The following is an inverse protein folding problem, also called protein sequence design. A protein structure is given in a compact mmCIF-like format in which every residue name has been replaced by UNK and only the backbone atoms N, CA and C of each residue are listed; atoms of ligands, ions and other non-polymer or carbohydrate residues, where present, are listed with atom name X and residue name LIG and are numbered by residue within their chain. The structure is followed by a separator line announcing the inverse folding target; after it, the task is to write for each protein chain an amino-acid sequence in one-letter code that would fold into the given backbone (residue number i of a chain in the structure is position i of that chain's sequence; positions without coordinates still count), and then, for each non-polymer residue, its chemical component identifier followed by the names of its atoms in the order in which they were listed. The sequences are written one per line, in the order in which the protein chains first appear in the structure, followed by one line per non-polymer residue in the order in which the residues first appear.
data_IF_256560920649
#
_entry.id   IF_256560920649
#
_cell.length_a   1.000
_cell.length_b   1.000
_cell.length_c   1.000
_cell.angle_alpha   90.00
_cell.angle_beta   90.00
_cell.angle_gamma   90.00
#
_symmetry.space_group_name_H-M   'P 1'
#
loop_
_entity.id
_entity.type
_entity.pdbx_description
1 polymer ?
#
# COMPACT_ATOMS: atom_id res chain seq x y z
N UNK A 1 -67.07 -25.23 -32.08
CA UNK A 1 -66.59 -24.16 -32.51
C UNK A 1 -65.86 -23.71 -31.12
N UNK A 2 -64.52 -24.59 -31.41
CA UNK A 2 -63.44 -25.15 -30.34
C UNK A 2 -62.24 -23.80 -30.62
N UNK A 3 -62.35 -23.13 -29.48
CA UNK A 3 -61.27 -21.85 -29.43
C UNK A 3 -60.12 -22.55 -28.72
N UNK A 4 -58.78 -21.84 -29.43
CA UNK A 4 -57.57 -22.45 -29.33
C UNK A 4 -56.89 -22.23 -28.04
N UNK A 5 -55.89 -23.38 -27.31
CA UNK A 5 -55.59 -23.02 -26.28
C UNK A 5 -54.22 -22.34 -26.59
N UNK A 6 -54.52 -21.37 -25.25
CA UNK A 6 -53.24 -20.50 -25.19
C UNK A 6 -51.44 -21.36 -24.71
N UNK A 7 -50.75 -21.82 -25.54
CA UNK A 7 -49.35 -22.00 -25.66
C UNK A 7 -48.96 -21.13 -24.37
N UNK A 8 -48.45 -21.75 -23.17
CA UNK A 8 -47.79 -21.18 -22.35
C UNK A 8 -46.56 -21.28 -22.34
N UNK A 9 -45.69 -20.59 -22.73
CA UNK A 9 -44.21 -19.80 -22.78
C UNK A 9 -43.63 -19.77 -21.52
N UNK A 10 -43.49 -21.03 -21.15
CA UNK A 10 -42.26 -21.25 -19.62
C UNK A 10 -40.51 -21.35 -20.43
N UNK A 11 -40.41 -20.27 -20.23
CA UNK A 11 -38.95 -19.63 -21.09
C UNK A 11 -38.12 -19.49 -19.54
N UNK A 12 -38.18 -19.81 -18.73
CA UNK A 12 -36.93 -19.74 -17.87
C UNK A 12 -35.66 -19.80 -18.68
N UNK A 13 -35.62 -18.83 -19.41
CA UNK A 13 -34.09 -19.02 -19.78
C UNK A 13 -33.11 -19.21 -18.78
N UNK A 14 -32.46 -20.17 -18.08
CA UNK A 14 -31.20 -20.36 -17.14
C UNK A 14 -30.14 -19.90 -18.12
N UNK A 15 -29.85 -18.38 -17.15
CA UNK A 15 -28.54 -17.82 -17.66
C UNK A 15 -27.19 -19.12 -17.41
N UNK A 16 -26.75 -19.61 -18.83
CA UNK A 16 -25.80 -20.25 -18.85
C UNK A 16 -24.72 -20.01 -17.95
N UNK A 17 -24.20 -20.37 -16.82
CA UNK A 17 -22.81 -20.02 -16.40
C UNK A 17 -22.08 -20.10 -17.30
N UNK A 18 -21.94 -19.05 -18.37
CA UNK A 18 -20.61 -19.34 -19.28
C UNK A 18 -19.25 -18.90 -18.55
N UNK A 19 -18.60 -19.65 -18.34
CA UNK A 19 -17.37 -19.55 -17.97
C UNK A 19 -16.63 -18.17 -19.34
N UNK A 20 -15.21 -18.04 -19.00
CA UNK A 20 -14.63 -16.75 -19.80
C UNK A 20 -14.22 -17.84 -21.15
N UNK A 21 -14.20 -17.58 -22.36
CA UNK A 21 -13.79 -18.49 -23.71
C UNK A 21 -12.51 -18.57 -23.54
N UNK A 22 -11.48 -17.54 -22.95
CA UNK A 22 -10.55 -18.06 -23.05
C UNK A 22 -9.94 -18.15 -21.76
N UNK A 23 -9.41 -19.72 -21.29
CA UNK A 23 -8.91 -19.62 -19.70
C UNK A 23 -8.16 -18.55 -19.45
N UNK A 24 -7.99 -18.85 -18.10
CA UNK A 24 -6.52 -17.93 -17.62
C UNK A 24 -5.89 -18.78 -16.38
N UNK A 25 -5.32 -19.15 -16.26
CA UNK A 25 -4.87 -19.83 -14.84
C UNK A 25 -3.99 -18.68 -13.76
N UNK A 26 -4.39 -18.59 -12.54
CA UNK A 26 -3.60 -17.92 -11.57
C UNK A 26 -2.39 -18.70 -11.42
N UNK A 27 -1.26 -17.44 -11.31
CA UNK A 27 -0.10 -17.35 -11.20
C UNK A 27 0.04 -17.64 -9.78
N UNK A 28 1.01 -18.67 -8.64
CA UNK A 28 1.50 -18.50 -7.76
C UNK A 28 1.49 -17.08 -6.76
N UNK A 29 0.91 -16.86 -5.85
CA UNK A 29 1.19 -15.35 -4.90
C UNK A 29 0.47 -14.15 -6.35
N UNK A 30 0.05 -14.63 -7.30
CA UNK A 30 -0.48 -13.24 -7.99
C UNK A 30 -2.08 -12.82 -6.99
N UNK A 31 -1.75 -11.26 -7.66
CA UNK A 31 -3.00 -10.63 -7.07
C UNK A 31 -4.16 -10.90 -7.73
N UNK A 32 -5.35 -10.49 -7.46
CA UNK A 32 -6.54 -10.53 -7.75
C UNK A 32 -6.78 -9.48 -8.75
N UNK A 33 -6.34 -8.19 -8.90
CA UNK A 33 -5.97 -7.37 -9.86
C UNK A 33 -4.94 -7.92 -11.13
N UNK A 34 -3.87 -8.20 -10.75
CA UNK A 34 -3.15 -8.97 -11.86
C UNK A 34 -3.86 -9.73 -12.61
N UNK A 35 -4.94 -10.74 -11.87
CA UNK A 35 -5.12 -11.84 -12.65
C UNK A 35 -6.45 -11.42 -13.77
N UNK A 36 -7.46 -10.57 -13.19
CA UNK A 36 -8.41 -9.71 -13.77
C UNK A 36 -7.68 -9.12 -14.93
N UNK A 37 -6.81 -8.36 -14.97
CA UNK A 37 -6.21 -7.68 -16.09
C UNK A 37 -5.06 -8.48 -16.78
N UNK A 38 -4.47 -9.93 -16.52
CA UNK A 38 -4.76 -10.79 -17.54
C UNK A 38 -5.32 -11.35 -18.50
N UNK A 39 -6.65 -11.66 -17.53
CA UNK A 39 -7.54 -12.44 -18.49
C UNK A 39 -8.50 -11.49 -19.60
N UNK A 40 -8.37 -9.95 -19.31
CA UNK A 40 -8.61 -9.24 -20.13
C UNK A 40 -8.06 -9.07 -21.57
N UNK A 41 -6.67 -8.85 -21.02
CA UNK A 41 -5.70 -9.15 -22.23
C UNK A 41 -5.62 -10.18 -22.91
N UNK A 42 -5.66 -11.24 -22.37
CA UNK A 42 -6.03 -12.82 -23.15
C UNK A 42 -7.04 -12.64 -23.90
N UNK A 43 -8.53 -11.75 -23.45
CA UNK A 43 -9.31 -11.47 -24.60
C UNK A 43 -9.42 -10.46 -25.24
N UNK A 44 -8.03 -9.97 -25.45
CA UNK A 44 -8.12 -8.34 -26.36
C UNK A 44 -8.72 -7.31 -26.02
N UNK A 45 -8.96 -7.11 -24.85
CA UNK A 45 -10.47 -6.34 -24.31
C UNK A 45 -9.17 -5.49 -23.56
N UNK A 46 -9.54 -3.88 -22.66
CA UNK A 46 -9.18 -3.39 -21.69
C UNK A 46 -9.77 -3.85 -20.39
N UNK A 47 -8.92 -3.82 -19.25
CA UNK A 47 -9.73 -4.27 -17.65
C UNK A 47 -10.64 -3.70 -17.58
N UNK A 48 -11.20 -2.74 -18.12
CA UNK A 48 -12.40 -1.69 -18.37
C UNK A 48 -13.30 -2.12 -18.50
N UNK A 49 -13.10 -2.52 -19.74
CA UNK A 49 -14.41 -2.99 -20.72
C UNK A 49 -14.59 -4.49 -20.47
N UNK A 50 -13.82 -5.09 -20.18
CA UNK A 50 -14.09 -6.55 -19.65
C UNK A 50 -14.46 -6.75 -18.75
N UNK A 51 -13.87 -5.73 -17.53
CA UNK A 51 -14.62 -5.84 -16.34
C UNK A 51 -15.91 -5.84 -16.04
N UNK A 52 -16.34 -4.50 -17.00
CA UNK A 52 -17.92 -4.04 -17.05
C UNK A 52 -18.92 -5.11 -17.91
N UNK A 53 -18.35 -5.48 -18.85
CA UNK A 53 -19.02 -7.08 -19.90
C UNK A 53 -19.34 -7.92 -18.91
N UNK A 54 -18.30 -8.43 -17.64
CA UNK A 54 -18.52 -9.47 -17.00
C UNK A 54 -19.00 -9.55 -15.65
N UNK A 55 -18.97 -8.29 -15.20
CA UNK A 55 -19.45 -7.79 -13.61
C UNK A 55 -20.14 -6.10 -13.88
N UNK A 56 -21.40 -6.70 -14.48
CA UNK A 56 -22.27 -5.59 -14.79
C UNK A 56 -22.49 -4.66 -13.35
N UNK A 57 -22.58 -3.31 -13.32
CA UNK A 57 -22.92 -2.74 -11.97
C UNK A 57 -21.66 -2.79 -11.05
N UNK A 58 -21.20 -3.32 -11.31
CA UNK A 58 -19.96 -3.86 -10.09
C UNK A 58 -18.42 -2.40 -10.71
N UNK A 59 -18.40 -1.83 -9.81
CA UNK A 59 -17.47 -0.50 -9.93
C UNK A 59 -16.03 -1.15 -9.56
N UNK A 60 -15.38 -2.22 -10.01
CA UNK A 60 -14.02 -3.00 -9.75
C UNK A 60 -12.83 -2.12 -9.80
N UNK A 61 -12.72 -1.06 -10.79
CA UNK A 61 -11.18 -0.13 -10.74
C UNK A 61 -11.80 0.65 -9.58
N UNK A 62 -12.62 1.10 -8.97
CA UNK A 62 -13.14 2.55 -8.57
C UNK A 62 -12.74 2.01 -6.65
N UNK A 63 -11.85 1.17 -6.56
CA UNK A 63 -11.34 0.31 -5.28
C UNK A 63 -10.51 -0.46 -5.50
N UNK A 64 -10.03 -0.68 -4.40
CA UNK A 64 -7.95 -1.56 -4.24
C UNK A 64 -8.86 -2.93 -3.95
N UNK A 65 -9.33 -3.52 -4.81
CA UNK A 65 -10.03 -4.95 -5.01
C UNK A 65 -9.69 -5.96 -4.37
N UNK A 66 -7.86 -5.79 -4.39
CA UNK A 66 -7.18 -6.86 -3.80
C UNK A 66 -7.53 -6.79 -2.52
N UNK A 67 -7.79 -5.77 -1.51
CA UNK A 67 -7.80 -5.58 -0.10
C UNK A 67 -9.69 -6.03 0.24
N UNK A 68 -9.96 -5.48 -1.30
CA UNK A 68 -11.85 -5.04 -0.33
C UNK A 68 -12.62 -5.89 -1.54
N UNK A 69 -12.36 -6.74 -2.52
CA UNK A 69 -13.27 -7.46 -2.76
C UNK A 69 -14.23 -8.08 -1.77
N UNK A 70 -15.66 -8.19 -2.64
CA UNK A 70 -16.55 -8.76 -1.39
C UNK A 70 -16.44 -10.41 -1.77
N UNK A 71 -17.21 -11.09 -1.30
CA UNK A 71 -17.17 -12.39 -0.84
C UNK A 71 -18.42 -12.36 -2.20
N UNK A 72 -19.43 -11.52 -2.67
CA UNK A 72 -20.23 -11.95 -4.02
C UNK A 72 -18.69 -11.54 -5.24
N UNK A 73 -18.15 -11.01 -5.13
CA UNK A 73 -17.26 -10.56 -6.38
C UNK A 73 -16.44 -11.80 -6.27
N UNK A 74 -15.69 -12.24 -5.54
CA UNK A 74 -14.91 -13.73 -5.35
C UNK A 74 -15.69 -14.64 -6.36
N UNK A 75 -17.01 -14.63 -5.97
CA UNK A 75 -18.05 -15.91 -6.33
C UNK A 75 -18.39 -15.83 -7.96
N UNK A 76 -18.06 -14.47 -8.21
CA UNK A 76 -18.58 -14.17 -9.38
C UNK A 76 -17.50 -14.74 -10.39
N UNK A 77 -16.19 -14.20 -10.09
CA UNK A 77 -15.04 -14.04 -10.91
C UNK A 77 -14.83 -15.69 -11.03
N UNK A 78 -15.24 -16.40 -9.07
CA UNK A 78 -14.55 -18.18 -9.77
C UNK A 78 -15.89 -18.64 -10.72
N UNK A 79 -16.73 -18.60 -10.83
CA UNK A 79 -17.81 -18.87 -11.92
C UNK A 79 -17.37 -18.55 -13.27
N UNK A 80 -16.80 -17.17 -13.62
CA UNK A 80 -16.42 -17.19 -15.03
C UNK A 80 -14.51 -17.66 -15.07
N UNK A 81 -14.25 -17.37 -14.28
CA UNK A 81 -13.16 -18.07 -14.37
C UNK A 81 -12.64 -19.66 -14.82
N UNK A 82 -14.05 -20.58 -13.61
CA UNK A 82 -13.55 -21.81 -14.07
C UNK A 82 -13.24 -21.89 -12.39
N UNK A 83 -12.65 -21.19 -11.44
CA UNK A 83 -12.19 -21.55 -10.17
C UNK A 83 -12.72 -21.60 -8.98
N UNK A 84 -12.31 -22.31 -7.98
CA UNK A 84 -12.89 -22.09 -7.02
C UNK A 84 -13.08 -21.02 -6.04
N UNK A 85 -13.98 -20.74 -5.36
CA UNK A 85 -13.92 -19.03 -4.84
C UNK A 85 -12.97 -19.04 -3.51
N UNK A 86 -12.17 -20.28 -3.44
CA UNK A 86 -11.33 -20.49 -2.28
C UNK A 86 -9.83 -19.59 -3.14
N UNK A 87 -9.52 -20.42 -4.23
CA UNK A 87 -8.53 -20.12 -5.12
C UNK A 87 -8.62 -18.52 -5.91
N UNK A 88 -9.93 -17.91 -5.49
CA UNK A 88 -9.96 -16.31 -6.14
C UNK A 88 -9.62 -15.80 -4.54
N UNK A 89 -10.26 -16.52 -3.72
CA UNK A 89 -9.99 -15.24 -2.01
C UNK A 89 -8.59 -15.35 -1.74
N UNK A 90 -7.40 -16.36 -2.54
CA UNK A 90 -6.08 -16.63 -2.38
C UNK A 90 -5.70 -15.55 -3.03
N UNK A 91 -6.09 -14.70 -3.96
CA UNK A 91 -5.17 -14.13 -5.07
C UNK A 91 -5.71 -12.45 -4.23
N UNK A 92 -6.37 -12.46 -3.34
CA UNK A 92 -6.64 -11.22 -2.31
C UNK A 92 -5.34 -11.41 -1.20
N UNK A 93 -5.70 -10.05 -0.71
CA UNK A 93 -5.05 -9.70 0.70
C UNK A 93 -5.90 -9.62 1.97
N UNK A 94 -7.16 -10.12 1.75
CA UNK A 94 -8.14 -10.23 2.73
C UNK A 94 -7.62 -11.23 3.75
N UNK A 95 -7.00 -12.33 3.42
CA UNK A 95 -6.56 -13.47 4.21
C UNK A 95 -5.36 -13.25 4.83
N UNK A 96 -4.10 -11.94 4.38
CA UNK A 96 -3.18 -11.56 5.36
C UNK A 96 -3.51 -11.49 6.79
N UNK A 97 -2.93 -11.84 7.77
CA UNK A 97 -2.96 -11.91 8.96
C UNK A 97 -2.68 -10.47 9.49
N UNK A 98 -3.31 -9.87 10.75
CA UNK A 98 -3.09 -8.81 11.23
C UNK A 98 -3.67 -7.73 10.86
N UNK A 99 -4.19 -7.30 9.41
CA UNK A 99 -4.96 -5.88 9.13
C UNK A 99 -3.90 -5.38 8.16
N UNK A 100 -4.67 -4.60 8.00
CA UNK A 100 -4.52 -3.40 6.34
C UNK A 100 -3.28 -2.73 6.69
N UNK A 101 -2.76 -2.41 7.92
CA UNK A 101 -1.88 -1.63 8.51
C UNK A 101 -0.67 -1.77 7.57
N UNK A 102 -0.09 -2.95 7.37
CA UNK A 102 1.64 -3.09 6.75
C UNK A 102 1.15 -3.58 5.01
N UNK A 103 0.03 -2.75 4.62
CA UNK A 103 -0.17 -2.64 3.05
C UNK A 103 -0.26 -1.97 2.69
N UNK A 104 0.75 -1.90 1.59
CA UNK A 104 1.02 -0.05 1.23
C UNK A 104 -0.74 0.15 -0.08
N UNK A 105 -0.87 1.05 0.54
CA UNK A 105 -2.16 1.70 -0.21
C UNK A 105 -1.95 2.33 -1.61
N UNK A 106 -2.80 1.33 -2.51
CA UNK A 106 -2.64 2.18 -3.85
C UNK A 106 -3.78 3.43 -4.15
N UNK A 107 -3.02 4.55 -4.98
CA UNK A 107 -3.76 5.57 -4.77
C UNK A 107 -4.19 5.89 -6.27
N UNK A 108 -4.62 4.60 -7.12
CA UNK A 108 -4.87 5.13 -8.17
C UNK A 108 -6.18 5.53 -8.62
N UNK A 109 -6.68 5.48 -7.96
CA UNK A 109 -8.28 6.18 -7.69
C UNK A 109 -8.80 7.62 -7.25
N UNK A 110 -8.01 8.03 -6.98
CA UNK A 110 -7.79 9.49 -6.44
C UNK A 110 -7.11 10.12 -7.15
N UNK A 111 -7.76 11.35 -7.89
CA UNK A 111 -7.03 12.17 -9.15
C UNK A 111 -5.94 13.32 -8.29
N UNK A 112 -5.84 13.20 -6.77
CA UNK A 112 -5.49 14.07 -5.84
C UNK A 112 -4.24 13.34 -4.89
N UNK A 113 -4.46 11.76 -5.04
CA UNK A 113 -2.89 10.74 -4.69
C UNK A 113 -2.62 10.61 -5.26
N UNK A 114 -1.43 10.93 -5.59
CA UNK A 114 -0.35 10.00 -6.25
C UNK A 114 0.31 9.18 -5.53
N UNK A 115 -0.36 8.19 -5.42
CA UNK A 115 0.06 7.06 -4.24
C UNK A 115 0.75 5.99 -4.69
N UNK A 116 1.53 5.60 -4.39
CA UNK A 116 3.11 4.93 -4.61
C UNK A 116 2.76 3.09 -3.89
N UNK A 117 1.54 2.45 -4.61
CA UNK A 117 1.23 1.19 -3.80
C UNK A 117 1.60 0.18 -4.60
N UNK A 118 1.15 -0.22 -6.07
CA UNK A 118 2.19 -1.20 -6.83
C UNK A 118 3.79 -1.13 -6.72
N UNK A 119 4.17 -2.20 -6.52
CA UNK A 119 5.63 -2.35 -6.70
C UNK A 119 6.10 -3.85 -7.27
N UNK A 120 7.51 -3.55 -8.43
CA UNK A 120 7.50 -4.93 -8.57
C UNK A 120 8.66 -5.13 -8.72
N UNK A 121 9.47 -6.58 -9.15
CA UNK A 121 11.01 -6.75 -9.46
C UNK A 121 10.93 -6.91 -10.61
N UNK A 122 11.91 -5.76 -11.51
CA UNK A 122 11.53 -6.22 -13.23
C UNK A 122 11.76 -7.60 -13.05
N UNK A 123 12.73 -7.86 -12.68
CA UNK A 123 13.30 -9.33 -13.38
C UNK A 123 12.38 -10.34 -12.92
N UNK A 124 11.38 -10.38 -11.65
CA UNK A 124 10.20 -11.49 -11.70
C UNK A 124 9.56 -11.14 -12.97
N UNK A 125 9.15 -9.59 -12.89
CA UNK A 125 8.11 -9.10 -13.84
C UNK A 125 8.47 -9.82 -15.70
N UNK A 126 9.28 -9.80 -15.95
CA UNK A 126 10.28 -10.24 -16.88
C UNK A 126 10.09 -11.76 -17.07
N UNK A 127 10.31 -12.21 -16.06
CA UNK A 127 9.90 -14.09 -16.13
C UNK A 127 8.88 -14.28 -16.10
N UNK A 128 8.24 -13.79 -15.31
CA UNK A 128 6.58 -14.18 -14.91
C UNK A 128 6.05 -12.51 -15.17
N UNK A 129 4.87 -12.35 -16.49
CA UNK A 129 4.70 -11.67 -16.17
C UNK A 129 3.30 -11.28 -15.23
N UNK A 130 3.04 -11.13 -14.38
CA UNK A 130 2.36 -11.26 -13.06
C UNK A 130 3.04 -10.07 -11.88
N UNK A 131 1.78 -9.25 -11.12
CA UNK A 131 1.71 -9.08 -9.52
C UNK A 131 1.87 -9.54 -8.80
N UNK A 132 2.57 -9.50 -7.75
CA UNK A 132 2.52 -10.56 -6.64
C UNK A 132 2.32 -10.07 -5.58
N UNK A 133 1.21 -10.68 -4.47
CA UNK A 133 0.83 -10.15 -3.36
C UNK A 133 2.05 -10.02 -2.49
N UNK A 134 2.92 -10.47 -2.30
CA UNK A 134 4.11 -10.31 -1.60
C UNK A 134 4.53 -8.95 -1.73
N UNK A 135 4.42 -8.29 -2.93
CA UNK A 135 5.13 -6.78 -3.26
C UNK A 135 3.83 -5.83 -2.90
N UNK A 136 3.16 -6.52 -2.24
CA UNK A 136 1.67 -5.29 -1.76
C UNK A 136 2.29 -5.27 -0.05
N UNK A 137 3.27 -5.52 0.40
CA UNK A 137 3.62 -5.85 1.64
C UNK A 137 4.53 -4.30 1.74
N UNK A 138 4.54 -3.53 2.92
CA UNK A 138 4.97 -2.40 3.04
C UNK A 138 6.55 -2.75 3.52
N UNK A 139 6.71 -3.66 4.13
CA UNK A 139 7.72 -3.90 4.56
C UNK A 139 9.10 -4.63 3.26
N UNK A 140 8.38 -5.12 2.31
CA UNK A 140 8.90 -5.90 1.34
C UNK A 140 9.61 -4.41 0.26
N UNK A 141 10.76 -4.38 0.45
CA UNK A 141 11.46 -3.37 -0.97
C UNK A 141 12.54 -4.04 -1.40
N UNK A 142 12.93 -5.27 -0.98
CA UNK A 142 13.95 -5.31 -2.47
C UNK A 142 13.09 -7.06 -2.84
N UNK A 143 13.72 -7.51 -3.93
CA UNK A 143 13.80 -9.06 -4.50
C UNK A 143 15.13 -9.87 -3.61
N UNK A 144 14.61 -10.84 -3.14
CA UNK A 144 14.96 -11.86 -2.15
C UNK A 144 15.48 -12.46 -3.41
N UNK A 145 15.27 -12.66 -4.52
CA UNK A 145 15.63 -13.75 -5.73
C UNK A 145 16.82 -12.72 -6.33
N UNK A 146 16.09 -12.00 -6.83
CA UNK A 146 17.10 -11.41 -7.44
C UNK A 146 17.94 -10.08 -7.22
N UNK A 147 17.88 -9.67 -5.46
CA UNK A 147 19.06 -9.47 -4.81
C UNK A 147 18.92 -7.79 -5.29
N UNK A 148 17.45 -7.20 -5.41
CA UNK A 148 17.83 -5.52 -6.01
C UNK A 148 16.55 -5.13 -5.53
N UNK A 149 16.10 -4.10 -4.93
CA UNK A 149 15.45 -2.90 -5.02
C UNK A 149 14.07 -3.08 -5.68
N UNK A 150 12.64 -3.40 -5.05
CA UNK A 150 11.44 -3.36 -5.68
C UNK A 150 11.43 -1.93 -6.45
N UNK A 151 10.71 -2.28 -7.79
CA UNK A 151 10.45 -0.40 -8.15
C UNK A 151 8.69 -0.27 -7.91
N UNK A 152 8.73 1.03 -7.66
CA UNK A 152 7.04 1.47 -7.53
C UNK A 152 6.60 2.69 -8.23
N UNK A 153 7.63 2.33 -9.60
CA UNK A 153 6.96 3.26 -10.49
C UNK A 153 7.98 2.61 -11.51
N UNK A 154 6.90 3.61 -12.82
CA UNK A 154 7.77 3.66 -13.98
C UNK A 154 9.45 3.93 -14.46
N UNK A 155 10.27 3.26 -14.71
CA UNK A 155 11.69 3.82 -15.08
C UNK A 155 12.06 4.60 -15.58
N UNK A 156 11.20 4.94 -16.67
CA UNK A 156 11.23 5.74 -17.80
C UNK A 156 10.51 7.39 -17.79
N UNK A 157 9.64 7.46 -16.52
CA UNK A 157 8.67 8.03 -17.33
C UNK A 157 8.05 8.57 -15.59
N UNK A 158 8.60 7.96 -14.28
CA UNK A 158 8.70 7.97 -12.75
C UNK A 158 6.95 8.33 -12.64
N UNK A 159 5.90 7.77 -14.07
CA UNK A 159 4.47 7.71 -13.46
C UNK A 159 4.30 6.03 -12.51
N UNK A 160 3.25 6.33 -11.75
CA UNK A 160 2.99 5.35 -10.64
C UNK A 160 2.40 3.90 -11.41
N UNK A 161 2.32 2.61 -11.21
CA UNK A 161 2.19 1.74 -11.45
C UNK A 161 0.81 1.72 -11.56
N UNK A 162 -0.07 1.42 -12.91
CA UNK A 162 -1.76 1.56 -12.68
C UNK A 162 -2.06 0.41 -13.84
N UNK A 163 -1.81 -1.10 -13.37
CA UNK A 163 -2.04 -1.71 -14.43
C UNK A 163 -3.24 -2.14 -14.65
N UNK A 164 -3.96 -1.79 -14.35
CA UNK A 164 -5.59 -1.65 -14.91
C UNK A 164 -5.94 -0.93 -16.36
N UNK A 165 -5.27 0.02 -16.25
CA UNK A 165 -5.00 1.47 -17.31
C UNK A 165 -4.15 0.92 -18.52
N UNK A 166 -3.05 -1.07 -18.47
CA UNK A 166 -2.89 -0.97 -19.62
C UNK A 166 -3.65 -2.11 -20.39
N UNK A 167 -3.72 -2.08 -21.90
CA UNK A 167 -4.40 -2.83 -22.49
C UNK A 167 -3.96 -4.25 -22.80
N UNK A 168 -2.36 -4.13 -23.07
CA UNK A 168 -1.12 -4.74 -24.08
C UNK A 168 -0.25 -6.00 -23.37
N UNK A 169 0.11 -5.40 -21.88
CA UNK A 169 0.70 -6.06 -20.95
C UNK A 169 0.57 -5.55 -19.85
N UNK A 170 1.06 -6.54 -18.61
CA UNK A 170 1.13 -5.95 -17.38
C UNK A 170 2.65 -5.69 -17.22
N UNK A 171 3.70 -5.85 -18.16
CA UNK A 171 4.88 -5.95 -17.94
C UNK A 171 4.99 -4.13 -18.68
N UNK A 172 3.99 -3.65 -19.20
CA UNK A 172 4.81 -2.48 -20.19
C UNK A 172 3.93 -0.98 -18.99
N UNK A 173 4.36 0.27 -18.78
CA UNK A 173 4.30 0.75 -18.39
C UNK A 173 2.63 1.42 -18.92
N UNK A 174 1.67 1.95 -18.02
CA UNK A 174 0.68 2.46 -18.41
C UNK A 174 0.45 3.82 -19.31
N UNK A 175 1.33 4.40 -18.90
CA UNK A 175 1.92 5.95 -19.43
C UNK A 175 2.51 6.01 -20.47
N UNK A 176 3.55 5.71 -20.42
CA UNK A 176 5.08 5.71 -21.96
C UNK A 176 4.92 4.33 -22.08
N UNK A 177 4.03 3.12 -22.53
CA UNK A 177 3.81 2.18 -22.99
C UNK A 177 5.58 1.36 -22.78
N UNK A 178 6.20 1.83 -22.34
CA UNK A 178 8.04 0.92 -22.59
C UNK A 178 7.59 -0.30 -21.36
N UNK A 179 8.28 -0.86 -21.13
CA UNK A 179 8.53 -1.94 -20.71
C UNK A 179 9.22 -1.85 -19.47
N UNK A 180 8.68 -2.47 -18.28
CA UNK A 180 8.64 -2.24 -17.21
C UNK A 180 9.97 -3.25 -16.57
N UNK A 181 10.11 -4.01 -17.36
CA UNK A 181 11.28 -5.22 -16.57
C UNK A 181 12.32 -5.10 -17.60
N UNK A 182 13.16 -6.12 -17.59
CA UNK A 182 14.59 -6.36 -18.59
C UNK A 182 15.58 -5.09 -18.30
N UNK A 183 15.50 -3.62 -16.99
CA UNK A 183 16.28 -2.39 -17.06
C UNK A 183 17.48 -3.17 -15.99
N UNK A 184 18.68 -2.63 -16.81
CA UNK A 184 20.11 -3.12 -16.24
C UNK A 184 19.31 -1.90 -14.12
N UNK A 185 20.44 -2.88 -13.76
CA UNK A 185 20.45 -2.48 -12.03
C UNK A 185 21.15 -1.36 -12.25
N UNK A 186 20.40 -0.85 -11.15
CA UNK A 186 20.70 0.39 -10.06
C UNK A 186 21.55 0.09 -9.14
N UNK A 187 23.07 0.68 -9.86
CA UNK A 187 24.28 0.83 -9.16
C UNK A 187 24.57 0.26 -7.52
N UNK A 188 22.74 1.14 -6.77
CA UNK A 188 22.49 0.94 -5.39
C UNK A 188 22.32 -0.26 -5.23
N UNK A 189 23.36 -1.73 -4.94
CA UNK A 189 22.67 -3.17 -4.69
C UNK A 189 22.37 -2.67 -3.02
N UNK A 190 21.22 -3.94 -3.29
CA UNK A 190 20.65 -4.03 -1.63
C UNK A 190 21.65 -4.33 -0.76
N UNK A 191 22.29 -3.82 0.34
CA UNK A 191 23.01 -4.96 1.38
C UNK A 191 22.56 -6.05 1.95
N UNK A 192 23.48 -7.02 2.27
CA UNK A 192 23.11 -8.19 2.87
C UNK A 192 22.53 -8.06 3.70
N UNK A 193 22.98 -6.77 4.76
CA UNK A 193 21.91 -6.42 6.19
C UNK A 193 20.69 -6.45 5.55
N UNK A 194 20.37 -5.26 4.71
CA UNK A 194 19.14 -5.20 4.02
C UNK A 194 18.07 -6.90 3.87
N UNK A 195 18.74 -7.44 3.29
CA UNK A 195 18.38 -8.59 2.63
C UNK A 195 17.70 -9.28 3.87
N UNK A 196 18.86 -9.57 4.82
CA UNK A 196 18.85 -10.09 6.04
C UNK A 196 17.06 -10.00 6.56
N UNK A 197 17.37 -8.37 6.50
CA UNK A 197 16.69 -7.48 7.64
C UNK A 197 15.16 -8.40 6.93
N UNK A 198 14.67 -8.29 5.46
CA UNK A 198 13.38 -8.64 4.89
C UNK A 198 13.13 -10.10 5.32
N UNK A 199 14.26 -10.91 5.00
CA UNK A 199 14.18 -12.43 4.97
C UNK A 199 13.84 -13.04 6.56
N UNK A 200 14.11 -11.85 8.00
CA UNK A 200 13.29 -12.04 8.92
C UNK A 200 11.67 -11.50 8.64
N UNK A 201 11.23 -10.67 8.53
CA UNK A 201 9.60 -10.26 8.08
C UNK A 201 9.06 -11.16 7.26
N UNK A 202 9.89 -11.34 6.07
CA UNK A 202 8.80 -12.46 5.32
C UNK A 202 8.59 -14.24 5.93
N UNK A 203 9.80 -14.77 6.91
CA UNK A 203 9.96 -15.94 7.22
C UNK A 203 8.49 -15.50 8.57
N UNK A 204 8.32 -14.65 9.44
CA UNK A 204 7.32 -14.17 10.09
C UNK A 204 6.32 -13.99 9.49
N UNK A 205 5.77 -13.78 7.99
CA UNK A 205 4.85 -13.75 7.19
C UNK A 205 4.56 -14.85 6.91
N UNK A 206 5.23 -16.14 6.63
CA UNK A 206 5.07 -17.43 5.97
C UNK A 206 4.85 -17.91 7.22
N UNK A 207 6.03 -18.04 8.42
CA UNK A 207 5.32 -18.75 9.67
C UNK A 207 4.55 -18.64 10.31
N UNK A 208 3.58 -17.00 10.54
CA UNK A 208 3.27 -17.10 11.20
C UNK A 208 3.42 -16.56 12.75
N UNK A 209 4.59 -16.90 12.58
CA UNK A 209 5.58 -16.14 14.32
C UNK A 209 7.20 -15.63 14.00
N UNK A 210 7.98 -15.06 15.25
CA UNK A 210 8.95 -14.56 15.13
C UNK A 210 9.58 -14.38 16.40
N UNK A 211 10.61 -14.29 16.37
CA UNK A 211 11.43 -14.33 17.65
C UNK A 211 12.01 -12.48 17.73
N UNK A 212 11.66 -12.37 18.88
CA UNK A 212 12.07 -10.17 19.43
C UNK A 212 12.45 -11.05 21.24
N UNK A 213 14.27 -10.67 21.05
CA UNK A 213 14.43 -10.88 22.45
C UNK A 213 14.49 -12.01 23.36
N UNK A 214 13.96 -13.27 22.74
CA UNK A 214 14.18 -14.33 22.92
C UNK A 214 12.59 -15.03 23.24
N UNK A 215 11.58 -13.90 22.96
CA UNK A 215 10.50 -14.70 23.47
C UNK A 215 9.60 -14.55 21.72
N UNK A 216 8.92 -15.93 21.57
CA UNK A 216 8.09 -16.34 20.35
C UNK A 216 6.91 -14.91 20.48
N UNK A 217 6.83 -14.36 19.39
CA UNK A 217 5.00 -13.42 19.04
C UNK A 217 4.79 -13.79 17.98
N UNK A 218 3.61 -13.42 18.00
CA UNK A 218 2.80 -13.70 16.25
C UNK A 218 2.91 -13.02 15.75
N UNK A 219 2.73 -12.68 14.74
CA UNK A 219 3.32 -11.85 13.18
C UNK A 219 2.45 -11.23 13.28
N UNK A 220 1.02 -10.95 13.61
CA UNK A 220 0.59 -9.98 14.19
C UNK A 220 1.08 -8.63 14.82
N UNK A 221 1.35 -9.08 16.13
CA UNK A 221 2.41 -8.45 16.84
C UNK A 221 3.60 -8.06 16.96
N UNK A 222 4.33 -8.70 15.80
CA UNK A 222 5.43 -8.34 15.25
C UNK A 222 5.30 -6.99 14.03
N UNK A 223 4.33 -7.59 13.36
CA UNK A 223 3.96 -6.06 12.42
C UNK A 223 3.47 -5.12 12.54
N UNK A 224 2.76 -5.14 14.24
CA UNK A 224 1.90 -4.31 14.75
C UNK A 224 3.19 -3.05 15.19
N UNK A 225 4.11 -3.71 16.12
CA UNK A 225 4.93 -3.11 16.75
C UNK A 225 6.16 -2.53 16.14
N UNK A 226 6.24 -3.53 14.88
CA UNK A 226 7.46 -2.69 13.52
C UNK A 226 6.59 -1.59 13.04
N UNK A 227 5.68 -1.41 12.67
CA UNK A 227 5.09 -0.26 12.33
C UNK A 227 4.65 1.23 13.12
N UNK A 228 4.60 0.69 14.54
CA UNK A 228 4.98 1.91 15.68
C UNK A 228 6.21 2.16 16.00
N UNK A 229 7.47 1.33 15.51
CA UNK A 229 9.17 1.52 15.81
C UNK A 229 9.51 2.26 14.20
N UNK A 230 8.65 1.85 13.55
CA UNK A 230 8.76 2.55 11.62
C UNK A 230 8.09 4.27 11.91
N UNK A 231 7.27 4.28 12.56
CA UNK A 231 6.53 5.53 12.62
C UNK A 231 7.54 6.72 13.39
N UNK A 232 8.62 5.86 14.38
CA UNK A 232 8.94 6.84 14.80
C UNK A 232 10.78 6.97 14.33
N UNK A 233 11.48 6.28 13.64
CA UNK A 233 12.29 5.95 13.04
C UNK A 233 12.52 6.22 11.71
N UNK A 234 11.18 7.00 11.18
CA UNK A 234 11.03 7.69 9.94
C UNK A 234 11.99 8.86 9.84
N UNK A 235 12.57 8.75 8.53
CA UNK A 235 13.32 10.51 8.26
C UNK A 235 12.03 11.59 8.63
N UNK A 236 12.06 12.46 9.35
CA UNK A 236 11.68 14.04 8.89
C UNK A 236 12.21 14.88 7.81
N UNK A 237 11.04 14.71 7.00
CA UNK A 237 11.23 15.57 5.75
C UNK A 237 11.55 17.07 6.11
N UNK A 238 12.52 17.55 5.90
CA UNK A 238 12.97 19.18 5.74
C UNK A 238 12.30 19.92 5.45
N UNK A 239 11.65 19.54 4.23
CA UNK A 239 10.81 20.49 3.37
C UNK A 239 9.47 20.83 3.46
N UNK A 240 8.89 20.42 4.69
CA UNK A 240 7.42 20.55 4.91
C UNK A 240 7.49 21.87 6.05
N UNK A 241 6.77 23.06 6.02
CA UNK A 241 6.39 23.81 6.98
C UNK A 241 5.32 22.89 7.42
N UNK A 242 4.95 21.73 7.45
CA UNK A 242 3.47 21.76 7.72
C UNK A 242 4.31 21.48 9.65
N UNK A 243 2.69 21.34 10.38
CA UNK A 243 3.37 21.00 11.67
C UNK A 243 3.59 19.79 12.01
N UNK A 244 4.55 19.47 12.86
CA UNK A 244 5.17 17.67 13.24
C UNK A 244 4.24 16.48 12.86
N UNK A 245 3.26 16.79 13.48
CA UNK A 245 1.48 15.65 13.14
C UNK A 245 1.51 15.10 11.80
N UNK A 246 1.96 16.38 10.60
CA UNK A 246 1.45 15.85 9.47
C UNK A 246 2.31 15.68 8.82
N UNK A 247 3.78 15.65 9.21
CA UNK A 247 5.01 15.06 8.54
C UNK A 247 5.20 14.11 8.28
N UNK A 248 4.65 12.98 9.18
CA UNK A 248 4.88 11.71 8.69
C UNK A 248 4.44 11.28 7.61
N UNK A 249 4.37 10.83 7.03
CA UNK A 249 3.85 9.91 6.14
C UNK A 249 3.63 8.72 6.50
N UNK A 250 2.69 7.67 6.41
CA UNK A 250 2.32 7.04 6.43
C UNK A 250 3.36 5.92 5.94
N UNK A 251 4.03 4.63 6.51
CA UNK A 251 5.11 3.77 5.69
C UNK A 251 4.17 3.10 4.43
N UNK A 252 2.96 3.02 4.32
CA UNK A 252 1.72 2.39 3.58
C UNK A 252 2.00 3.30 2.24
N UNK A 253 2.49 4.90 2.20
CA UNK A 253 2.22 5.66 1.56
C UNK A 253 3.56 6.15 0.94
N UNK A 254 4.99 5.75 2.32
CA UNK A 254 6.50 6.00 1.22
C UNK A 254 7.06 5.03 0.04
N UNK A 255 7.85 5.71 -0.63
CA UNK A 255 8.83 4.99 -1.41
C UNK A 255 9.39 4.15 -1.08
N UNK A 256 10.04 3.35 -1.92
CA UNK A 256 10.86 1.76 -1.63
C UNK A 256 11.81 2.24 -0.97
N UNK A 257 12.40 3.14 -1.46
CA UNK A 257 13.75 3.52 -0.65
C UNK A 257 13.25 4.17 0.16
N UNK A 258 12.78 4.88 0.78
CA UNK A 258 12.36 5.21 2.14
C UNK A 258 11.71 4.86 2.93
N UNK A 259 11.03 3.25 2.42
CA UNK A 259 10.77 2.18 3.29
C UNK A 259 12.17 1.29 3.58
N UNK A 260 12.92 0.86 2.55
CA UNK A 260 13.98 0.29 2.75
C UNK A 260 15.21 1.10 4.01
N UNK A 261 15.50 2.41 4.34
CA UNK A 261 15.52 2.81 5.14
C UNK A 261 14.76 2.35 6.58
N UNK A 262 13.61 2.55 6.52
CA UNK A 262 12.90 2.17 7.94
C UNK A 262 12.94 0.77 8.12
N UNK A 263 12.93 -0.23 7.13
CA UNK A 263 12.75 -1.65 7.19
C UNK A 263 14.16 -1.95 8.01
N UNK A 264 15.26 -1.53 7.53
CA UNK A 264 16.89 -1.49 7.91
C UNK A 264 17.16 -0.86 9.98
N UNK A 265 16.57 -0.23 9.72
CA UNK A 265 16.60 0.33 10.99
C UNK A 265 15.57 -0.16 12.08
N UNK A 266 14.44 -0.48 11.50
CA UNK A 266 13.57 -1.46 12.57
C UNK A 266 13.92 -2.87 13.07
N UNK A 267 14.52 -3.56 11.53
CA UNK A 267 15.46 -4.71 11.75
C UNK A 267 16.57 -4.65 12.90
N UNK A 268 17.33 -3.54 12.59
CA UNK A 268 18.29 -3.26 13.53
C UNK A 268 18.12 -3.43 15.35
N UNK A 269 16.83 -2.25 15.75
CA UNK A 269 16.15 -2.69 17.01
C UNK A 269 15.84 -3.72 17.47
N UNK A 270 15.24 -4.57 16.62
CA UNK A 270 15.13 -5.82 16.53
C UNK A 270 16.22 -7.02 17.39
N UNK A 271 16.80 -7.04 16.25
CA UNK A 271 17.77 -7.44 16.37
C UNK A 271 18.60 -7.51 17.80
N UNK A 272 18.76 -6.62 18.51
CA UNK A 272 19.31 -5.78 20.03
C UNK A 272 18.23 -5.31 20.90
N UNK A 273 17.29 -6.19 20.26
CA UNK A 273 15.95 -5.97 21.82
C UNK A 273 16.11 -6.59 23.18
N UNK A 274 16.53 -5.67 24.22
CA UNK A 274 15.38 -4.70 24.22
C UNK A 274 16.84 -3.52 24.36
N UNK A 275 17.57 -3.62 24.07
CA UNK A 275 18.91 -2.88 24.31
C UNK A 275 18.89 -1.60 22.74
N UNK A 276 18.35 -1.65 21.94
CA UNK A 276 18.63 -1.26 20.76
C UNK A 276 17.22 -0.07 20.80
N UNK A 277 16.06 -0.49 21.44
CA UNK A 277 14.74 0.44 21.98
C UNK A 277 15.08 1.06 22.74
N UNK A 278 16.00 0.64 23.98
CA UNK A 278 16.90 1.48 24.77
C UNK A 278 17.33 2.50 24.30
N UNK A 279 18.34 2.62 23.64
CA UNK A 279 19.13 3.65 23.03
C UNK A 279 18.38 4.18 22.11
N UNK A 280 17.25 4.17 21.14
CA UNK A 280 16.80 5.07 20.31
C UNK A 280 15.95 6.25 21.11
N UNK A 281 15.23 5.10 22.31
CA UNK A 281 14.11 6.28 23.00
C UNK A 281 15.49 7.00 23.81
N UNK A 282 16.38 6.89 24.53
CA UNK A 282 17.35 7.71 25.09
C UNK A 282 17.64 9.03 23.81
N UNK A 283 18.36 7.94 22.54
CA UNK A 283 18.81 9.50 21.31
C UNK A 283 17.57 10.12 21.13
N UNK A 284 16.11 9.55 21.11
CA UNK A 284 15.13 10.17 20.56
C UNK A 284 13.79 10.96 21.45
N UNK A 285 14.54 11.23 23.20
CA UNK A 285 14.22 11.56 24.16
C UNK A 285 12.22 10.94 23.52
N UNK A 286 12.34 9.63 23.88
CA UNK A 286 11.13 9.08 23.47
C UNK A 286 10.60 8.83 25.24
N UNK A 287 9.18 8.84 25.63
CA UNK A 287 9.18 8.79 27.24
C UNK A 287 7.53 7.72 26.52
N UNK A 288 6.91 7.10 27.84
CA UNK A 288 5.28 6.16 27.56
C UNK A 288 4.28 7.29 27.02
N UNK A 289 4.31 8.65 27.09
CA UNK A 289 3.58 9.50 25.89
C UNK A 289 3.61 9.62 24.93
N UNK A 290 4.54 9.14 24.16
CA UNK A 290 5.16 9.05 22.98
C UNK A 290 4.36 8.17 21.92
N UNK A 291 3.96 7.38 22.89
CA UNK A 291 3.11 6.00 22.71
C UNK A 291 1.31 6.05 23.10
N UNK A 292 0.98 7.15 24.05
CA UNK A 292 -0.38 6.78 24.51
C UNK A 292 -1.67 7.12 23.08
N UNK A 293 -1.18 7.40 21.82
CA UNK A 293 -1.87 7.05 20.64
C UNK A 293 -1.82 5.67 19.69
N UNK A 294 -1.11 5.26 20.29
CA UNK A 294 -1.02 3.53 19.70
C UNK A 294 -1.22 2.24 20.68
N UNK A 295 -2.27 1.23 19.63
CA UNK A 295 -1.92 -0.20 20.20
C UNK A 295 -1.05 -0.37 20.24
N UNK A 296 -0.04 -0.77 21.55
CA UNK A 296 1.14 -2.01 21.50
C UNK A 296 0.57 -3.21 21.52
N UNK A 297 1.63 -3.74 20.76
CA UNK A 297 1.60 -5.45 21.40
C UNK A 297 2.79 -5.62 22.54
N UNK A 298 2.06 -6.57 23.50
CA UNK A 298 2.73 -6.53 24.48
C UNK A 298 4.07 -6.54 25.18
N UNK A 299 4.70 -7.52 23.50
CA UNK A 299 6.36 -7.61 23.63
C UNK A 299 6.66 -6.17 23.70
N UNK A 300 6.15 -5.06 23.52
CA UNK A 300 6.64 -3.43 22.98
C UNK A 300 6.09 -2.68 24.05
N UNK A 301 4.65 -2.66 24.57
CA UNK A 301 4.20 -2.75 25.40
C UNK A 301 5.34 -2.62 26.96
N UNK A 302 6.07 -3.99 27.19
CA UNK A 302 6.97 -3.63 28.20
C UNK A 302 7.93 -2.79 28.46
N UNK A 303 8.14 -2.92 27.47
CA UNK A 303 9.71 -1.76 27.11
C UNK A 303 9.34 -0.13 27.34
N UNK A 304 7.84 0.02 26.60
CA UNK A 304 7.35 2.00 26.95
C UNK A 304 7.31 1.85 28.24
N UNK A 305 6.64 0.37 29.25
CA UNK A 305 6.30 0.80 30.23
C UNK A 305 7.84 1.68 31.15
N UNK A 306 8.87 0.73 30.49
CA UNK A 306 10.24 1.08 31.49
C UNK A 306 10.19 2.30 31.30
N UNK A 307 10.44 2.77 30.24
CA UNK A 307 10.49 4.58 30.04
C UNK A 307 10.04 5.65 31.45
N UNK A 308 10.20 6.82 30.79
CA UNK A 308 9.70 8.06 31.96
C UNK A 308 8.56 8.13 31.39
N UNK A 309 7.67 8.42 32.35
CA UNK A 309 6.39 8.79 32.54
C UNK A 309 6.09 10.17 31.39
N UNK A 310 6.84 11.18 31.36
CA UNK A 310 7.30 12.01 30.56
C UNK A 310 6.71 13.75 30.97
N UNK A 311 6.83 14.45 31.68
CA UNK A 311 6.17 15.79 31.99
C UNK A 311 5.06 16.10 31.27
N UNK A 312 3.85 16.33 32.18
CA UNK A 312 2.85 16.82 31.84
C UNK A 312 3.00 18.59 31.28
N UNK A 313 3.35 18.64 29.71
CA UNK A 313 2.58 20.02 29.34
C UNK A 313 1.75 20.46 29.85
N UNK A 314 1.81 21.19 31.55
CA UNK A 314 0.56 22.08 31.76
C UNK A 314 -0.13 22.81 30.30
N UNK A 315 -1.59 22.41 30.48
CA UNK A 315 -2.11 23.36 29.53
C UNK A 315 -2.09 24.45 29.58
N UNK A 316 -1.04 25.47 28.52
CA UNK A 316 -1.33 26.47 28.30
C UNK A 316 -2.40 26.99 28.69
N UNK A 317 -2.43 28.25 29.81
CA UNK A 317 -3.47 29.00 30.14
C UNK A 317 -4.35 29.52 28.49
N UNK A 318 -5.33 29.74 29.07
CA UNK A 318 -6.36 29.95 28.00
C UNK A 318 -5.70 31.37 27.03
N UNK A 319 -5.42 32.46 28.04
CA UNK A 319 -4.85 33.52 27.21
C UNK A 319 -3.65 33.03 26.14
N UNK A 320 -3.30 32.31 26.05
CA UNK A 320 -2.11 31.91 25.23
C UNK A 320 -3.02 30.84 23.89
N UNK A 321 -4.27 30.81 23.99
CA UNK A 321 -4.65 30.18 22.67
C UNK A 321 -5.55 30.95 22.19
N UNK A 322 -5.69 32.21 22.70
CA UNK A 322 -6.70 33.51 22.27
C UNK A 322 -5.75 34.12 21.32
N UNK A 323 -4.44 34.46 21.91
CA UNK A 323 -2.97 35.08 21.37
C UNK A 323 -2.58 34.21 20.11
N UNK A 324 -2.63 32.76 20.10
CA UNK A 324 -2.12 31.85 18.92
C UNK A 324 -2.99 31.77 18.03
N UNK A 325 -4.53 32.11 18.05
CA UNK A 325 -5.58 32.52 17.12
C UNK A 325 -5.37 33.58 16.69
N UNK A 326 -5.17 34.81 17.26
CA UNK A 326 -5.25 36.36 16.36
C UNK A 326 -3.84 36.08 15.49
N UNK A 327 -2.36 35.47 16.07
CA UNK A 327 -1.24 35.43 15.04
C UNK A 327 -1.86 34.13 14.12
N UNK A 328 -2.71 33.64 14.32
CA UNK A 328 -2.97 32.67 12.92
C UNK A 328 -3.92 33.71 12.27
N UNK A 329 -4.91 34.32 12.71
CA UNK A 329 -5.47 35.13 11.89
C UNK A 329 -4.57 36.59 11.06
N UNK A 330 -3.70 36.86 11.81
CA UNK A 330 -3.04 37.75 11.39
C UNK A 330 -1.85 37.04 10.11
N UNK A 331 -1.64 36.33 10.13
CA UNK A 331 -0.57 35.56 9.54
C UNK A 331 -1.82 35.20 7.88
N UNK A 332 -3.13 34.66 7.93
CA UNK A 332 -4.09 34.37 7.23
C UNK A 332 -4.29 35.61 6.29
N UNK A 333 -4.35 36.78 6.71
CA UNK A 333 -4.33 38.44 6.20
C UNK A 333 -2.98 38.72 5.51
N UNK A 334 -1.89 38.07 6.11
CA UNK A 334 -0.57 38.65 5.36
C UNK A 334 -0.47 37.77 4.57
N UNK A 335 -1.19 36.45 4.35
CA UNK A 335 -1.29 35.68 2.46
C UNK A 335 -1.80 36.40 1.65
N UNK A 336 -2.87 36.66 1.82
CA UNK A 336 -3.88 37.25 0.99
C UNK A 336 -3.72 38.67 0.95
N UNK A 337 -2.87 39.26 1.74
CA UNK A 337 -2.37 40.13 0.87
C UNK A 337 -0.95 40.15 0.08
N UNK A 338 -0.35 39.29 0.57
CA UNK A 338 1.22 38.75 -0.51
C UNK A 338 0.08 38.21 -2.13
N UNK A 339 -0.66 38.09 -2.15
CA UNK A 339 -1.33 36.91 -3.10
C UNK A 339 -2.10 38.30 -3.69
N UNK A 340 -2.55 39.16 -3.29
CA UNK A 340 -3.56 40.62 -4.23
C UNK A 340 -2.51 41.31 -4.49
N UNK A 341 -1.18 41.22 -3.72
CA UNK A 341 0.23 42.53 -4.35
C UNK A 341 0.34 41.56 -5.53
N UNK A 342 0.60 40.24 -5.65
CA UNK A 342 1.15 39.37 -6.50
C UNK A 342 0.04 39.31 -7.63
N UNK A 343 -1.17 39.51 -7.60
CA UNK A 343 -2.18 39.84 -8.27
C UNK A 343 -2.21 41.13 -9.07
N UNK A 344 -1.83 42.58 -8.64
CA UNK A 344 -1.59 43.36 -8.75
C UNK A 344 0.04 44.10 -9.71
N UNK A 345 0.58 43.49 -9.26
CA UNK A 345 1.89 43.40 -9.73
C UNK A 345 2.12 42.81 -11.11
N UNK A 346 1.43 41.47 -11.61
CA UNK A 346 0.88 41.07 -12.46
C UNK A 346 0.24 41.85 -13.51
N UNK A 347 -0.78 42.38 -13.23
CA UNK A 347 -1.50 43.41 -13.78
C UNK A 347 -1.11 44.66 -14.60
N UNK A 348 -0.16 45.23 -13.52
CA UNK A 348 0.84 45.97 -14.01
C UNK A 348 1.75 45.96 -15.34
N UNK A 349 2.21 44.72 -14.92
CA UNK A 349 3.47 44.36 -15.69
C UNK A 349 2.88 43.81 -17.55
N UNK A 350 1.36 43.64 -17.63
CA UNK A 350 0.54 43.87 -18.70
C UNK A 350 0.18 44.69 -19.66
N UNK A 351 0.91 46.03 -18.72
CA UNK A 351 0.03 47.00 -19.73
C UNK A 351 1.54 47.88 -20.05
#
# INVERSE_FOLDING_TARGET
MDAPGRLGRSGARGVSQMHWPLPVEPQEDELLSSFLVRAAQRHGLSPYRFCAFHFPGVPIWNRDIDRSASDALIAAVAVKAGLSPVSVAQMTLRGVRGSASWINRVGIYHRLRRGWGLQYCPDCLAERPVFFRAWRMSLMVVCSRHRRFLQDACPHCDAPLAIHRQMLSVQLCHHCSRMLGGIPQDPGMPTDTLLRAQSYFERALHGGIAEIGGQTVCCEDLFQGARVLASLLAPRSPSSRAPARHQRRSLELARVQARAYVVLRVAEVLASWPLGFKRIAKDQHLTQRSFVRNSLPDWLRSAVEELQVGRTRHAMPRKHHALRAKLERDRRCNTDWRATRAALLWQAASK
#
